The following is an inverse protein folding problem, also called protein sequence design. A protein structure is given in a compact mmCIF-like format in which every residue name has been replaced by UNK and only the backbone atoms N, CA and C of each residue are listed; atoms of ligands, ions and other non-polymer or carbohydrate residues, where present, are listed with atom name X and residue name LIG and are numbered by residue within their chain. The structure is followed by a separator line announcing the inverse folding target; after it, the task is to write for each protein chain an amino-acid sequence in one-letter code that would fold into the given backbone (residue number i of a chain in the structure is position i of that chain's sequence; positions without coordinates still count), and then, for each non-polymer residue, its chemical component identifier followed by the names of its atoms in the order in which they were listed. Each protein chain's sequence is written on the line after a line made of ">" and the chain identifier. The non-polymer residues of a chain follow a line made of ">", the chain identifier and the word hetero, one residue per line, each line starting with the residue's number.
data_IF_879035841511
#
_entry.id   IF_879035841511
#
_cell.length_a   1.000
_cell.length_b   1.000
_cell.length_c   1.000
_cell.angle_alpha   90.00
_cell.angle_beta   90.00
_cell.angle_gamma   90.00
#
_symmetry.space_group_name_H-M   'P 1'
#
loop_
_entity.id
_entity.type
_entity.pdbx_description
1 polymer ?
#
# COMPACT_ATOMS: atom_id res chain seq x y z
N UNK A 1 -19.20 -12.16 -2.27
CA UNK A 1 -18.77 -13.15 -2.14
C UNK A 1 -19.40 -14.04 -3.25
N UNK A 2 -18.65 -14.78 -4.38
CA UNK A 2 -19.24 -15.68 -5.44
C UNK A 2 -19.89 -17.44 -5.24
N UNK A 3 -19.62 -17.73 -4.17
CA UNK A 3 -20.21 -18.79 -3.63
C UNK A 3 -19.43 -20.10 -3.48
N UNK A 4 -18.02 -19.56 -3.56
CA UNK A 4 -17.38 -21.31 -3.45
C UNK A 4 -16.86 -21.32 -2.16
N UNK A 5 -16.29 -22.27 -2.07
CA UNK A 5 -16.49 -22.53 -0.31
C UNK A 5 -14.57 -22.24 -0.09
N UNK A 6 -13.79 -22.36 -1.34
CA UNK A 6 -12.24 -21.81 -0.88
C UNK A 6 -11.96 -20.35 -1.91
N UNK A 7 -10.61 -19.90 -1.42
CA UNK A 7 -10.07 -19.24 -2.62
C UNK A 7 -9.41 -20.12 -3.39
N UNK A 8 -8.37 -19.22 -4.38
CA UNK A 8 -7.95 -20.10 -5.32
C UNK A 8 -7.00 -19.08 -5.14
N UNK A 9 -4.89 -19.51 -5.56
CA UNK A 9 -4.12 -18.94 -5.82
C UNK A 9 -3.24 -19.78 -7.02
N UNK A 10 -2.75 -18.76 -7.70
CA UNK A 10 -1.89 -19.56 -9.14
C UNK A 10 -1.16 -18.70 -9.36
N UNK A 11 -0.11 -19.03 -8.53
CA UNK A 11 1.24 -18.62 -8.36
C UNK A 11 2.29 -18.46 -9.72
N UNK A 12 2.31 -17.08 -9.77
CA UNK A 12 3.37 -17.05 -10.72
C UNK A 12 2.93 -17.19 -12.28
N UNK A 13 1.75 -16.99 -12.27
CA UNK A 13 0.47 -17.00 -13.50
C UNK A 13 0.99 -15.85 -14.95
N UNK A 14 1.15 -14.68 -13.89
CA UNK A 14 1.38 -13.23 -13.96
C UNK A 14 2.69 -13.00 -14.44
N UNK A 15 3.00 -12.67 -16.02
CA UNK A 15 4.11 -12.07 -16.18
C UNK A 15 4.43 -11.51 -15.63
N UNK A 16 3.73 -9.82 -14.80
CA UNK A 16 4.03 -8.81 -14.00
C UNK A 16 3.77 -9.07 -12.34
N UNK A 17 4.08 -10.12 -12.10
CA UNK A 17 3.92 -10.70 -10.81
C UNK A 17 5.39 -11.15 -10.27
N UNK A 18 5.38 -10.34 -9.03
CA UNK A 18 6.57 -10.46 -8.18
C UNK A 18 6.61 -10.27 -6.94
N UNK A 19 7.17 -10.32 -5.95
CA UNK A 19 7.04 -10.03 -4.48
C UNK A 19 7.94 -8.91 -4.53
N UNK A 20 7.52 -7.73 -3.25
CA UNK A 20 8.02 -6.96 -2.76
C UNK A 20 9.99 -6.99 -2.47
N UNK A 21 10.59 -6.46 -2.96
CA UNK A 21 12.27 -6.74 -2.72
C UNK A 21 12.87 -4.94 -1.65
N UNK A 22 13.69 -5.55 -1.48
CA UNK A 22 14.11 -4.03 -0.64
C UNK A 22 14.59 -2.89 -1.55
N UNK A 23 14.75 -3.01 -2.73
CA UNK A 23 15.52 -2.15 -3.95
C UNK A 23 14.15 -0.88 -4.58
N UNK A 24 12.72 -1.85 -4.15
CA UNK A 24 11.64 -0.28 -4.05
C UNK A 24 11.63 -0.16 -2.83
N UNK A 25 11.28 -0.93 -1.50
CA UNK A 25 11.30 -0.56 -0.37
C UNK A 25 11.61 1.31 -0.50
N UNK A 26 13.56 0.55 -0.85
CA UNK A 26 14.17 1.74 -0.42
C UNK A 26 14.19 2.99 -1.58
N UNK A 27 13.68 2.16 -2.40
CA UNK A 27 13.12 3.56 -3.45
C UNK A 27 12.09 4.52 -2.74
N UNK A 28 11.08 3.64 -2.26
CA UNK A 28 9.90 4.76 -1.75
C UNK A 28 10.55 5.23 -0.68
N UNK A 29 11.19 4.82 0.54
CA UNK A 29 12.10 5.73 1.08
C UNK A 29 12.82 6.76 0.22
N UNK A 30 13.16 7.03 -0.47
CA UNK A 30 13.98 7.90 -0.94
C UNK A 30 13.14 9.26 -1.68
N UNK A 31 11.78 9.09 -1.76
CA UNK A 31 10.57 9.91 -2.10
C UNK A 31 10.47 11.02 -1.02
N UNK A 32 10.16 12.35 -1.85
CA UNK A 32 9.76 13.51 -0.84
C UNK A 32 8.09 13.96 -0.99
N UNK A 33 7.45 13.31 -1.98
CA UNK A 33 6.40 13.73 -2.16
C UNK A 33 5.28 12.62 -2.18
N UNK A 34 4.33 12.81 -1.71
CA UNK A 34 2.89 12.09 -1.64
C UNK A 34 2.12 11.13 -2.46
N UNK A 35 2.35 11.93 -3.66
CA UNK A 35 2.34 11.69 -5.08
C UNK A 35 2.84 10.62 -6.00
N UNK A 36 4.13 10.10 -4.95
CA UNK A 36 4.79 9.83 -5.80
C UNK A 36 5.11 7.90 -4.29
N UNK A 37 4.17 8.05 -3.92
CA UNK A 37 4.06 7.01 -2.91
C UNK A 37 2.94 6.47 -3.09
N UNK A 38 1.75 7.57 -2.87
CA UNK A 38 0.06 7.02 -3.07
C UNK A 38 -0.29 7.42 -4.41
N UNK A 39 0.35 6.43 -5.36
CA UNK A 39 -0.23 7.33 -6.43
C UNK A 39 -1.52 7.10 -7.62
N UNK A 40 -1.59 8.06 -8.07
CA UNK A 40 -2.65 7.78 -9.16
C UNK A 40 -2.35 6.21 -9.86
N UNK A 41 -2.45 5.76 -9.41
CA UNK A 41 -3.02 4.15 -9.90
C UNK A 41 -3.02 3.78 -11.67
N UNK A 42 -4.12 4.93 -11.39
CA UNK A 42 -4.67 4.39 -13.11
C UNK A 42 -5.19 6.22 -13.75
N UNK A 43 -4.01 7.00 -14.04
CA UNK A 43 -4.35 8.45 -14.70
C UNK A 43 -4.89 8.53 -15.47
N UNK A 44 -5.87 9.35 -16.21
CA UNK A 44 -6.52 9.10 -17.57
C UNK A 44 -5.17 9.96 -18.40
N UNK A 45 -5.33 10.18 -19.74
CA UNK A 45 -4.48 10.79 -20.14
C UNK A 45 -4.63 12.38 -20.48
N UNK A 46 -5.72 12.98 -19.68
CA UNK A 46 -5.93 14.28 -18.94
C UNK A 46 -5.41 14.54 -17.76
N UNK A 47 -4.29 13.63 -17.29
CA UNK A 47 -3.49 14.02 -16.04
C UNK A 47 -2.57 14.64 -16.26
N UNK A 48 -2.13 16.35 -16.25
CA UNK A 48 -0.95 16.50 -16.69
C UNK A 48 0.05 17.04 -15.84
N UNK A 49 1.32 16.90 -16.05
CA UNK A 49 2.46 16.68 -15.26
C UNK A 49 2.39 15.90 -14.55
N UNK A 50 1.38 14.57 -14.39
CA UNK A 50 2.07 13.77 -14.02
C UNK A 50 2.90 12.34 -14.95
N UNK A 51 4.14 11.39 -13.57
CA UNK A 51 4.87 10.91 -14.41
C UNK A 51 4.57 9.34 -13.75
N UNK A 52 4.63 8.24 -14.52
CA UNK A 52 4.19 7.17 -13.91
C UNK A 52 5.58 6.47 -13.64
N UNK A 53 5.87 5.49 -12.77
CA UNK A 53 6.83 5.23 -12.03
C UNK A 53 6.59 3.72 -11.78
N UNK A 54 6.91 2.29 -12.09
CA UNK A 54 6.47 1.06 -11.78
C UNK A 54 6.65 0.80 -10.26
N UNK A 55 7.37 1.85 -10.17
CA UNK A 55 7.89 1.60 -8.42
C UNK A 55 7.18 2.04 -7.05
N UNK A 56 6.29 3.23 -8.06
CA UNK A 56 5.71 3.56 -6.56
C UNK A 56 4.82 2.67 -5.84
N UNK A 57 4.56 2.95 -4.81
CA UNK A 57 4.09 1.76 -3.46
C UNK A 57 2.91 0.93 -3.91
N UNK A 58 2.03 1.90 -5.04
CA UNK A 58 0.67 1.06 -5.03
C UNK A 58 0.84 0.40 -6.44
N UNK A 59 1.86 0.29 -7.32
CA UNK A 59 1.93 -0.95 -8.26
C UNK A 59 2.95 -1.67 -7.73
N UNK A 60 3.83 -1.55 -6.91
CA UNK A 60 4.79 -2.56 -6.04
C UNK A 60 3.98 -2.73 -4.72
N UNK A 61 2.58 -2.82 -4.81
CA UNK A 61 1.78 -3.22 -3.95
C UNK A 61 0.75 -4.34 -4.88
N UNK A 62 0.53 -3.90 -6.20
CA UNK A 62 0.10 -4.36 -7.12
C UNK A 62 0.45 -5.86 -7.65
N UNK A 63 2.05 -5.63 -7.90
CA UNK A 63 2.65 -6.93 -8.33
C UNK A 63 2.64 -7.95 -7.38
N UNK A 64 2.46 -7.77 -5.92
CA UNK A 64 2.10 -9.02 -5.32
C UNK A 64 0.39 -9.64 -5.39
N UNK A 65 -0.58 -9.22 -5.74
CA UNK A 65 -1.83 -9.30 -5.89
C UNK A 65 -1.53 -10.06 -7.20
N UNK A 66 -0.38 -9.99 -8.11
CA UNK A 66 -0.80 -10.50 -9.34
C UNK A 66 0.28 -12.08 -9.56
N UNK A 67 1.52 -11.59 -8.42
CA UNK A 67 2.16 -12.94 -8.11
C UNK A 67 1.23 -13.97 -7.50
N UNK A 68 0.64 -13.50 -6.50
CA UNK A 68 -0.30 -14.56 -5.69
C UNK A 68 -1.47 -14.90 -7.03
N UNK A 69 -1.90 -14.41 -7.44
CA UNK A 69 -3.08 -14.43 -9.17
C UNK A 69 -4.32 -15.45 -8.09
N UNK A 70 -4.82 -15.69 -8.57
CA UNK A 70 -6.49 -16.19 -8.19
C UNK A 70 -7.22 -14.89 -7.68
N UNK A 71 -8.24 -15.62 -6.47
CA UNK A 71 -8.92 -14.13 -5.78
C UNK A 71 -7.70 -13.17 -5.69
N UNK A 72 -6.51 -13.52 -5.28
CA UNK A 72 -5.38 -12.00 -5.03
C UNK A 72 -5.35 -11.43 -5.59
N UNK A 73 -5.79 -11.48 -7.29
CA UNK A 73 -5.80 -10.67 -8.39
C UNK A 73 -6.79 -9.92 -8.45
N UNK A 74 -7.62 -10.45 -8.05
CA UNK A 74 -9.18 -9.71 -8.20
C UNK A 74 -9.68 -8.36 -6.97
N UNK A 75 -9.77 -7.70 -7.99
CA UNK A 75 -10.25 -6.65 -7.08
C UNK A 75 -11.49 -6.74 -5.76
N UNK A 76 -12.31 -7.54 -6.32
CA UNK A 76 -13.72 -7.78 -5.48
C UNK A 76 -13.43 -9.48 -4.65
N UNK A 77 -12.56 -9.80 -5.17
CA UNK A 77 -12.42 -11.23 -3.84
C UNK A 77 -10.89 -11.76 -3.15
N UNK A 78 -10.04 -10.66 -3.62
CA UNK A 78 -8.73 -10.76 -3.08
C UNK A 78 -8.59 -11.09 -1.49
N UNK A 79 -9.73 -9.76 -1.17
CA UNK A 79 -9.65 -10.02 0.85
C UNK A 79 -10.41 -11.57 1.29
N UNK A 80 -11.11 -12.56 0.32
CA UNK A 80 -11.26 -13.67 0.67
C UNK A 80 -9.82 -14.65 0.73
N UNK A 81 -8.25 -14.33 0.41
CA UNK A 81 -8.02 -14.69 1.06
C UNK A 81 -7.37 -14.10 1.96
N UNK A 82 -6.78 -14.86 3.36
CA UNK A 82 -6.30 -14.38 4.69
C UNK A 82 -5.16 -13.72 4.62
N UNK A 83 -4.43 -14.00 3.37
CA UNK A 83 -2.93 -13.06 3.38
C UNK A 83 -3.28 -11.85 2.80
N UNK A 84 -4.11 -11.29 2.29
CA UNK A 84 -4.76 -9.98 1.75
C UNK A 84 -4.69 -8.94 2.91
N UNK A 85 -4.65 -9.73 4.15
CA UNK A 85 -4.60 -8.72 5.38
C UNK A 85 -2.94 -8.70 5.67
N UNK A 86 -2.29 -9.58 5.71
CA UNK A 86 -0.73 -9.43 6.00
C UNK A 86 -0.17 -8.68 4.69
N UNK A 87 -0.28 -8.40 3.79
CA UNK A 87 -0.23 -7.92 2.30
C UNK A 87 -0.41 -6.35 2.24
N UNK A 88 -1.57 -5.93 2.97
CA UNK A 88 -1.61 -4.45 2.96
C UNK A 88 -1.61 -4.39 4.39
N UNK A 89 -1.43 -4.93 5.70
CA UNK A 89 -0.60 -4.40 6.87
C UNK A 89 0.84 -4.49 7.08
N UNK A 90 1.67 -4.93 5.78
CA UNK A 90 3.33 -4.27 4.99
C UNK A 90 3.23 -3.52 4.28
N UNK A 91 2.22 -3.51 3.62
CA UNK A 91 1.92 -1.93 2.93
C UNK A 91 1.97 -0.70 3.95
N UNK A 92 0.98 -0.82 4.41
CA UNK A 92 0.66 0.43 5.25
C UNK A 92 2.10 0.45 6.46
N UNK A 93 2.79 -0.13 6.99
CA UNK A 93 4.42 -0.35 7.53
C UNK A 93 5.35 0.78 6.41
N UNK A 94 5.32 0.05 5.20
CA UNK A 94 6.18 1.01 4.44
C UNK A 94 5.66 2.59 4.19
N UNK A 95 3.91 2.60 4.27
CA UNK A 95 3.81 4.00 4.17
C UNK A 95 3.87 4.78 5.21
N UNK A 96 3.72 3.93 7.09
CA UNK A 96 3.80 4.63 7.96
C UNK A 96 5.68 5.17 7.98
N UNK A 97 6.55 4.19 7.64
CA UNK A 97 7.98 4.30 7.61
C UNK A 97 8.25 5.08 7.07
N UNK A 98 7.59 5.78 5.48
CA UNK A 98 7.85 6.88 5.05
C UNK A 98 7.17 7.91 5.62
N UNK A 99 6.12 7.72 6.04
CA UNK A 99 5.37 9.18 6.86
C UNK A 99 6.50 9.64 7.76
N UNK A 100 7.22 8.79 8.50
CA UNK A 100 7.80 9.07 9.96
C UNK A 100 9.21 9.55 9.34
N UNK A 101 9.70 9.31 8.41
CA UNK A 101 11.38 9.56 7.91
C UNK A 101 10.84 10.90 7.09
N UNK A 102 9.95 11.34 6.19
CA UNK A 102 9.64 12.51 5.25
C UNK A 102 8.59 13.53 5.42
N UNK A 103 8.19 13.40 6.75
CA UNK A 103 7.48 14.11 6.92
C UNK A 103 7.22 14.29 8.61
N UNK A 104 7.01 16.14 8.81
CA UNK A 104 6.70 16.44 10.18
C UNK A 104 5.58 16.29 10.32
N UNK A 105 5.39 15.48 11.87
CA UNK A 105 3.76 15.79 12.27
C UNK A 105 2.55 15.99 12.12
N UNK A 106 2.92 17.52 11.73
CA UNK A 106 1.70 18.57 11.15
C UNK A 106 1.23 17.50 9.16
N UNK A 107 2.72 17.41 8.34
CA UNK A 107 2.32 17.04 7.45
C UNK A 107 1.90 15.51 7.27
N UNK A 108 1.79 14.48 8.19
CA UNK A 108 1.69 13.69 8.16
C UNK A 108 -0.66 13.57 8.19
N UNK A 109 -1.12 14.72 8.78
CA UNK A 109 -2.63 14.84 9.03
C UNK A 109 -2.81 15.44 7.75
N UNK A 110 -2.11 16.14 6.89
CA UNK A 110 -2.52 16.87 5.50
C UNK A 110 -2.34 16.66 4.45
N UNK A 111 -0.75 15.91 4.53
CA UNK A 111 -0.40 16.08 2.83
C UNK A 111 -0.86 14.95 2.22
N UNK A 112 -1.95 14.73 1.69
CA UNK A 112 -2.77 13.52 0.90
C UNK A 112 -2.75 14.33 -0.77
N UNK A 113 -2.70 13.56 -1.92
CA UNK A 113 -2.50 13.67 -3.10
C UNK A 113 -3.85 14.24 -3.30
N UNK A 114 -3.72 15.20 -4.31
CA UNK A 114 -4.89 16.22 -4.83
C UNK A 114 -5.76 16.13 -5.53
N UNK A 115 -6.85 16.55 -4.99
CA UNK A 115 -8.14 15.99 -5.52
C UNK A 115 -8.28 16.85 -6.97
N UNK A 116 -8.36 15.48 -8.41
CA UNK A 116 -8.29 15.90 -9.79
C UNK A 116 -8.34 15.00 -10.10
N UNK A 117 -9.79 15.17 -10.70
CA UNK A 117 -10.75 14.56 -11.56
C UNK A 117 -10.21 13.78 -12.74
N UNK A 118 -9.12 14.19 -12.90
CA UNK A 118 -8.22 14.04 -14.45
C UNK A 118 -7.73 12.62 -14.41
N UNK A 119 -6.78 12.78 -12.96
CA UNK A 119 -6.08 12.18 -11.85
C UNK A 119 -6.64 10.71 -11.46
N UNK A 120 -7.74 10.91 -10.81
CA UNK A 120 -8.47 9.79 -10.00
C UNK A 120 -9.87 9.89 -9.95
N UNK A 121 -10.77 9.21 -9.57
CA UNK A 121 -11.83 9.47 -9.42
C UNK A 121 -12.38 10.11 -8.04
N UNK A 122 -13.51 10.58 -8.06
CA UNK A 122 -13.81 11.84 -6.93
C UNK A 122 -14.16 10.93 -5.08
N UNK A 123 -14.34 9.49 -5.85
CA UNK A 123 -14.20 8.83 -4.48
C UNK A 123 -12.74 8.34 -4.00
N UNK A 124 -11.81 8.84 -4.30
CA UNK A 124 -10.30 8.86 -4.52
C UNK A 124 -9.59 10.24 -3.54
N UNK A 125 -10.67 11.21 -3.42
CA UNK A 125 -10.46 12.71 -3.05
C UNK A 125 -10.49 12.49 -1.68
N UNK A 126 -9.81 13.53 -0.69
CA UNK A 126 -9.48 13.95 0.76
C UNK A 126 -10.53 14.10 1.37
N UNK A 127 -11.57 14.53 0.86
CA UNK A 127 -13.32 15.09 0.66
C UNK A 127 -14.33 14.06 0.42
N UNK A 128 -13.78 13.27 -0.06
CA UNK A 128 -14.59 11.72 -0.33
C UNK A 128 -14.71 10.97 0.95
N UNK A 129 -16.58 10.68 1.34
CA UNK A 129 -16.58 9.58 2.55
C UNK A 129 -16.10 8.68 2.08
N UNK A 130 -15.78 7.49 3.68
CA UNK A 130 -15.98 6.22 3.13
C UNK A 130 -16.82 5.54 3.96
N UNK A 131 -17.81 4.81 2.56
CA UNK A 131 -19.14 4.09 2.64
C UNK A 131 -19.00 3.47 3.47
N UNK A 132 -17.77 2.71 3.70
CA UNK A 132 -17.74 1.07 4.96
C UNK A 132 -17.39 1.82 6.50
N UNK A 133 -16.88 2.81 6.38
CA UNK A 133 -16.30 2.98 7.60
C UNK A 133 -16.98 4.46 8.32
N UNK A 134 -18.34 4.98 8.30
CA UNK A 134 -18.71 6.10 8.71
C UNK A 134 -18.58 6.21 9.61
N UNK A 135 -18.28 7.47 10.28
CA UNK A 135 -18.65 8.86 9.92
C UNK A 135 -17.14 9.52 9.17
N UNK A 136 -16.00 8.54 8.59
CA UNK A 136 -14.72 8.74 8.18
C UNK A 136 -14.96 9.05 6.68
N UNK A 137 -14.08 10.26 6.44
CA UNK A 137 -13.78 10.75 5.54
C UNK A 137 -11.97 9.66 4.80
N UNK A 138 -11.76 10.58 3.27
CA UNK A 138 -10.73 10.29 3.16
C UNK A 138 -9.45 10.39 4.12
N UNK A 139 -9.85 11.96 3.94
CA UNK A 139 -8.42 12.43 4.95
C UNK A 139 -8.82 12.35 6.54
N UNK A 140 -9.33 11.49 6.93
CA UNK A 140 -9.36 11.35 8.28
C UNK A 140 -8.28 9.76 8.88
N UNK A 141 -8.56 9.04 7.85
CA UNK A 141 -7.57 7.97 7.84
C UNK A 141 -5.49 8.18 7.75
N UNK A 142 -5.48 9.42 7.40
CA UNK A 142 -4.43 9.92 7.67
C UNK A 142 -3.68 10.03 9.16
N UNK A 143 -4.40 10.22 9.80
CA UNK A 143 -4.45 11.13 11.58
C UNK A 143 -3.27 10.29 12.06
N UNK A 144 -2.52 10.80 12.57
CA UNK A 144 -1.09 10.15 13.53
C UNK A 144 -1.90 9.63 14.77
N UNK A 145 -3.28 10.24 15.14
CA UNK A 145 -3.84 9.07 16.48
C UNK A 145 -4.08 7.33 16.35
N UNK A 146 -4.10 6.71 14.85
CA UNK A 146 -4.40 5.11 14.73
C UNK A 146 -3.16 4.80 15.48
N UNK A 147 -1.64 5.62 14.86
CA UNK A 147 -0.46 4.94 14.95
C UNK A 147 0.06 5.10 16.41
N UNK A 148 -0.62 6.85 17.64
CA UNK A 148 -0.70 6.83 18.50
C UNK A 148 -1.11 5.77 19.55
N UNK A 149 -2.78 5.24 18.70
CA UNK A 149 -3.75 5.64 19.94
C UNK A 149 -3.94 3.58 19.67
N UNK A 150 -4.11 3.53 18.48
CA UNK A 150 -4.67 2.13 18.00
C UNK A 150 -3.49 1.02 17.66
N UNK A 151 -2.45 1.16 16.86
CA UNK A 151 -1.31 0.18 16.67
C UNK A 151 0.29 0.66 16.66
N UNK A 152 0.68 0.06 16.25
CA UNK A 152 2.32 0.14 15.92
C UNK A 152 2.65 -0.63 15.13
N UNK A 153 3.74 -0.04 14.23
CA UNK A 153 4.36 -1.24 13.18
C UNK A 153 5.94 -1.20 14.00
N UNK A 154 6.48 -2.59 14.08
CA UNK A 154 7.62 -2.82 14.41
C UNK A 154 8.82 -2.76 13.33
N UNK A 155 9.87 -2.52 13.16
CA UNK A 155 10.94 -2.60 12.37
C UNK A 155 10.95 -3.74 11.16
N UNK A 156 11.09 -3.99 10.50
CA UNK A 156 10.86 -5.46 9.25
C UNK A 156 12.31 -6.03 9.60
N UNK A 157 12.16 -7.32 9.73
CA UNK A 157 12.74 -8.63 9.94
C UNK A 157 14.00 -8.55 9.58
N UNK A 158 15.38 -8.39 9.98
CA UNK A 158 16.70 -7.91 8.93
C UNK A 158 17.78 -9.25 8.93
N UNK A 159 18.32 -9.72 8.30
CA UNK A 159 19.15 -10.20 8.43
C UNK A 159 20.32 -10.54 9.71
N UNK A 160 20.63 -8.98 9.51
CA UNK A 160 21.74 -8.88 10.66
C UNK A 160 21.14 -8.34 11.96
N UNK A 161 20.29 -8.18 12.41
CA UNK A 161 19.89 -8.59 13.99
C UNK A 161 19.74 -9.94 14.51
N UNK A 162 19.90 -10.95 13.39
CA UNK A 162 19.87 -12.39 14.49
C UNK A 162 20.79 -13.22 14.01
N UNK A 163 22.12 -12.71 13.58
CA UNK A 163 23.03 -13.47 13.69
C UNK A 163 23.31 -14.97 13.62
N UNK A 164 22.23 -15.17 12.71
CA UNK A 164 22.28 -16.58 11.70
C UNK A 164 21.88 -16.45 10.24
N UNK A 165 23.37 -16.79 9.67
CA UNK A 165 23.58 -16.47 8.34
C UNK A 165 22.52 -17.23 7.10
N UNK A 166 21.40 -17.70 7.51
CA UNK A 166 20.77 -18.27 6.85
C UNK A 166 18.96 -18.62 6.68
N UNK A 167 19.07 -18.17 7.75
CA UNK A 167 17.45 -17.87 8.25
C UNK A 167 16.69 -16.00 8.63
N UNK A 168 16.24 -15.33 7.68
CA UNK A 168 16.02 -13.80 8.00
C UNK A 168 14.59 -14.23 8.74
N UNK A 169 14.76 -15.26 9.55
CA UNK A 169 12.93 -15.03 10.43
C UNK A 169 12.33 -13.43 10.37
N UNK A 170 10.74 -13.61 10.59
CA UNK A 170 10.34 -12.87 11.71
C UNK A 170 10.23 -13.02 13.22
N UNK A 171 11.22 -12.40 13.99
CA UNK A 171 11.12 -12.55 15.46
C UNK A 171 9.54 -12.10 16.27
N UNK A 172 9.01 -13.22 16.68
CA UNK A 172 7.87 -13.35 17.70
C UNK A 172 8.92 -13.89 18.53
#
# INVERSE_FOLDING_TARGET
>A
MDGRHSFQRMFGDQEDGEFINDARIDWAMTQDNVDRLMAYSLPTQTCINYDIDERFLEYTHDYVHYFISGDMQERFSSSNDPIFFMHHGFIDSIWEQWRQTKQSRLQRETDYPRNDASCAPQFHFSDAFMPMLQPLWNIDVLSNNYTDNMFEFVARPNCARMGWSEECGSTE
#
